data_IF_990605629562
#
_entry.id   IF_990605629562
#
_cell.length_a   1.000
_cell.length_b   1.000
_cell.length_c   1.000
_cell.angle_alpha   90.00
_cell.angle_beta   90.00
_cell.angle_gamma   90.00
#
_symmetry.space_group_name_H-M   'P 1'
#
loop_
_entity.id
_entity.type
_entity.pdbx_description
1 polymer ?
#
# COMPACT_ATOMS: atom_id res chain seq x y z
N UNK A 1 -37.70 16.30 4.18
CA UNK A 1 -37.20 14.95 4.52
C UNK A 1 -38.08 13.50 3.61
N UNK A 2 -37.00 13.12 2.95
CA UNK A 2 -37.44 12.19 1.51
C UNK A 2 -37.18 10.93 2.33
N UNK A 3 -38.23 10.34 2.63
CA UNK A 3 -38.00 8.88 3.21
C UNK A 3 -37.37 7.94 1.79
N UNK A 4 -36.42 7.76 2.18
CA UNK A 4 -35.98 6.49 0.63
C UNK A 4 -35.97 5.49 1.39
N UNK A 5 -37.51 4.79 1.56
CA UNK A 5 -37.79 3.28 1.60
C UNK A 5 -36.71 2.58 0.59
N UNK A 6 -36.43 1.45 1.10
CA UNK A 6 -35.65 0.43 0.43
C UNK A 6 -36.43 0.33 -0.97
N UNK A 7 -35.42 0.26 -2.11
CA UNK A 7 -36.12 -0.24 -3.61
C UNK A 7 -37.45 -1.38 -3.60
N UNK A 8 -37.93 -1.38 -3.73
CA UNK A 8 -39.16 -2.72 -4.25
C UNK A 8 -38.36 -3.75 -4.90
N UNK A 9 -38.37 -4.80 -4.37
CA UNK A 9 -37.85 -5.97 -4.81
C UNK A 9 -37.83 -6.27 -6.41
N UNK A 10 -39.48 -5.70 -6.84
CA UNK A 10 -39.68 -5.74 -7.90
C UNK A 10 -38.79 -4.77 -9.08
N UNK A 11 -38.33 -3.48 -9.09
CA UNK A 11 -37.08 -2.69 -8.99
C UNK A 11 -36.00 -3.30 -9.33
N UNK A 12 -35.76 -3.80 -8.26
CA UNK A 12 -34.80 -4.36 -7.91
C UNK A 12 -33.88 -5.74 -9.08
N UNK A 13 -35.02 -6.72 -9.16
CA UNK A 13 -34.73 -7.12 -10.30
C UNK A 13 -34.88 -6.84 -11.70
N UNK A 14 -35.99 -5.98 -11.76
CA UNK A 14 -35.82 -5.75 -13.31
C UNK A 14 -34.61 -4.91 -13.54
N UNK A 15 -33.99 -4.01 -13.06
CA UNK A 15 -32.25 -3.61 -12.88
C UNK A 15 -31.39 -4.52 -12.50
N UNK A 16 -31.35 -5.40 -11.83
CA UNK A 16 -30.86 -6.66 -12.34
C UNK A 16 -30.54 -7.33 -13.63
N UNK A 17 -32.20 -7.40 -14.14
CA UNK A 17 -32.04 -8.15 -15.50
C UNK A 17 -31.49 -7.39 -16.55
N UNK A 18 -31.61 -5.95 -16.35
CA UNK A 18 -31.22 -5.23 -17.70
C UNK A 18 -29.54 -5.31 -17.53
N UNK A 19 -29.32 -4.98 -16.49
CA UNK A 19 -27.72 -4.76 -15.98
C UNK A 19 -27.21 -6.42 -16.76
N UNK A 20 -27.70 -7.45 -16.28
CA UNK A 20 -27.14 -8.93 -16.96
C UNK A 20 -27.30 -8.97 -18.75
N UNK A 21 -28.09 -8.11 -18.95
CA UNK A 21 -28.89 -8.73 -20.35
C UNK A 21 -28.76 -7.85 -21.74
N UNK A 22 -28.60 -6.51 -20.76
CA UNK A 22 -28.45 -5.02 -21.84
C UNK A 22 -27.27 -4.16 -21.76
N UNK A 23 -27.42 -3.77 -20.50
CA UNK A 23 -26.66 -2.72 -20.11
C UNK A 23 -25.63 -3.36 -19.10
N UNK A 24 -24.02 -3.09 -19.42
CA UNK A 24 -22.86 -3.60 -19.18
C UNK A 24 -22.66 -2.26 -18.22
N UNK A 25 -22.79 -1.54 -18.32
CA UNK A 25 -22.61 0.12 -17.01
C UNK A 25 -23.01 -0.35 -15.48
N UNK A 26 -22.10 0.02 -14.99
CA UNK A 26 -22.28 -0.50 -13.47
C UNK A 26 -22.83 0.38 -12.80
N UNK A 27 -23.28 1.51 -13.12
CA UNK A 27 -23.77 2.71 -12.74
C UNK A 27 -25.25 2.24 -12.32
N UNK A 28 -25.91 1.70 -13.44
CA UNK A 28 -26.84 1.18 -13.20
C UNK A 28 -27.25 0.75 -11.84
N UNK A 29 -26.54 -0.27 -11.05
CA UNK A 29 -26.90 -1.07 -10.03
C UNK A 29 -26.64 0.13 -8.84
N UNK A 30 -26.17 1.10 -9.01
CA UNK A 30 -25.97 2.28 -7.70
C UNK A 30 -27.35 2.61 -7.21
N UNK A 31 -28.38 2.66 -7.75
CA UNK A 31 -29.52 3.41 -7.35
C UNK A 31 -30.49 2.47 -6.47
N UNK A 32 -30.14 0.72 -6.96
CA UNK A 32 -30.89 -0.50 -6.09
C UNK A 32 -29.57 -0.58 -5.13
N UNK A 33 -28.52 -0.62 -4.89
CA UNK A 33 -27.48 -1.21 -4.53
C UNK A 33 -27.77 -2.31 -2.66
N UNK A 34 -28.83 -1.11 -2.46
CA UNK A 34 -29.07 -1.58 -0.83
C UNK A 34 -29.91 -2.69 -0.81
N UNK A 35 -31.01 -2.92 -2.03
CA UNK A 35 -31.48 -4.25 -2.77
C UNK A 35 -30.56 -5.29 -3.15
N UNK A 36 -29.04 -5.23 -3.15
CA UNK A 36 -28.69 -6.43 -4.02
C UNK A 36 -28.17 -7.45 -2.62
N UNK A 37 -27.98 -8.12 -2.96
CA UNK A 37 -27.41 -9.91 -2.08
C UNK A 37 -25.86 -8.98 -1.82
N UNK A 38 -25.29 -9.22 -0.64
CA UNK A 38 -23.73 -9.22 -0.53
C UNK A 38 -22.95 -9.55 -1.63
N UNK A 39 -23.24 -10.88 -2.26
CA UNK A 39 -22.61 -11.65 -3.05
C UNK A 39 -22.50 -10.69 -4.48
N UNK A 40 -23.80 -10.10 -4.73
CA UNK A 40 -23.62 -9.25 -5.98
C UNK A 40 -22.91 -8.17 -5.77
N UNK A 41 -23.17 -6.93 -4.18
CA UNK A 41 -22.25 -6.18 -4.60
C UNK A 41 -21.04 -6.51 -4.37
N UNK A 42 -20.39 -7.89 -4.28
CA UNK A 42 -18.79 -8.13 -3.71
C UNK A 42 -18.55 -8.57 -5.24
N UNK A 43 -19.17 -8.90 -6.29
CA UNK A 43 -19.05 -9.08 -7.86
C UNK A 43 -18.97 -8.27 -8.79
N UNK A 44 -19.74 -6.98 -8.27
CA UNK A 44 -19.82 -5.83 -8.79
C UNK A 44 -18.58 -4.05 -8.45
N UNK A 45 -17.79 -5.01 -7.01
CA UNK A 45 -17.14 -4.26 -6.37
C UNK A 45 -15.96 -3.39 -7.38
N UNK A 46 -15.46 -4.31 -8.16
CA UNK A 46 -13.85 -4.17 -9.45
C UNK A 46 -14.60 -3.15 -10.15
N UNK A 47 -15.75 -3.24 -10.57
CA UNK A 47 -16.07 -2.20 -11.71
C UNK A 47 -16.49 -1.16 -10.98
N UNK A 48 -16.96 -0.85 -9.81
CA UNK A 48 -17.39 0.13 -9.01
C UNK A 48 -16.72 1.04 -8.64
N UNK A 49 -14.82 0.67 -8.54
CA UNK A 49 -14.12 1.15 -8.00
C UNK A 49 -13.23 1.70 -9.20
N UNK A 50 -13.75 1.25 -10.46
CA UNK A 50 -13.15 2.48 -11.82
C UNK A 50 -13.62 3.33 -11.94
N UNK A 51 -14.91 3.97 -11.20
CA UNK A 51 -15.57 4.76 -11.09
C UNK A 51 -15.05 6.23 -11.12
N UNK A 52 -15.14 7.48 -11.16
CA UNK A 52 -14.82 8.42 -10.52
C UNK A 52 -14.75 8.36 -8.54
N UNK A 53 -14.11 8.86 -8.40
CA UNK A 53 -13.40 8.80 -6.82
C UNK A 53 -14.42 9.49 -5.89
N UNK A 54 -15.45 10.70 -6.76
CA UNK A 54 -16.31 11.14 -6.38
C UNK A 54 -17.78 10.31 -5.85
N UNK A 55 -17.51 9.30 -6.65
CA UNK A 55 -18.66 8.15 -7.09
C UNK A 55 -18.20 6.95 -6.33
N UNK A 56 -17.35 6.77 -6.41
CA UNK A 56 -16.53 5.76 -5.68
C UNK A 56 -16.67 6.06 -3.81
N UNK A 57 -17.06 7.43 -3.44
CA UNK A 57 -16.89 7.54 -2.60
C UNK A 57 -18.43 7.62 -1.83
N UNK A 58 -19.36 7.81 -2.36
CA UNK A 58 -20.63 7.98 -2.74
C UNK A 58 -21.49 6.20 -2.33
N UNK A 59 -20.38 5.87 -3.40
CA UNK A 59 -20.98 4.26 -3.52
C UNK A 59 -20.40 3.78 -2.02
N UNK A 60 -19.34 3.93 -1.35
CA UNK A 60 -19.06 3.35 -0.13
C UNK A 60 -19.93 3.94 1.13
N UNK A 61 -20.29 5.28 0.77
CA UNK A 61 -21.12 5.86 2.02
C UNK A 61 -22.56 4.97 2.03
N UNK A 62 -23.24 4.68 0.63
CA UNK A 62 -24.43 3.81 0.55
C UNK A 62 -24.48 2.63 1.04
N UNK A 63 -22.87 1.79 0.77
CA UNK A 63 -22.58 0.41 1.23
C UNK A 63 -22.75 0.16 2.72
N UNK A 64 -22.22 1.75 3.12
CA UNK A 64 -22.03 1.56 5.28
C UNK A 64 -22.86 2.12 5.71
N UNK A 65 -23.73 2.92 5.17
CA UNK A 65 -25.23 3.75 5.44
C UNK A 65 -24.59 5.20 5.98
N UNK A 66 -23.41 5.09 5.71
CA UNK A 66 -23.64 6.75 6.12
C UNK A 66 -23.96 7.44 6.00
N UNK A 67 -25.08 7.58 4.99
CA UNK A 67 -25.95 8.60 5.20
C UNK A 67 -27.48 8.67 5.44
N UNK A 68 -27.84 7.17 5.71
CA UNK A 68 -29.15 7.21 6.93
C UNK A 68 -28.79 6.20 7.86
N UNK A 69 -29.14 7.21 9.26
CA UNK A 69 -28.38 6.77 10.39
C UNK A 69 -29.51 5.72 10.84
N UNK A 70 -30.45 5.72 10.37
CA UNK A 70 -32.24 4.96 10.55
C UNK A 70 -31.85 3.45 9.87
N UNK A 71 -31.57 2.83 9.10
CA UNK A 71 -31.23 1.67 9.04
C UNK A 71 -30.47 0.95 9.43
N UNK A 72 -30.81 -0.22 10.30
CA UNK A 72 -29.66 -1.05 10.87
C UNK A 72 -29.42 -2.16 10.70
N UNK A 73 -29.52 -2.48 8.73
CA UNK A 73 -28.98 -3.47 8.25
C UNK A 73 -27.96 -3.10 7.30
N UNK A 74 -26.97 -2.79 7.71
CA UNK A 74 -26.09 -2.27 5.89
C UNK A 74 -25.57 -3.44 4.93
N UNK A 75 -25.73 -3.04 4.23
CA UNK A 75 -25.32 -4.89 3.15
C UNK A 75 -23.92 -5.21 2.85
N UNK A 76 -22.92 -4.02 3.50
CA UNK A 76 -21.58 -4.38 4.11
C UNK A 76 -21.11 -4.23 5.54
N UNK A 77 -20.27 -4.33 5.87
CA UNK A 77 -19.52 -3.58 7.09
C UNK A 77 -18.22 -3.29 6.51
N UNK A 78 -17.82 -1.99 7.56
CA UNK A 78 -16.53 -1.54 7.02
C UNK A 78 -15.80 -2.60 7.13
N UNK A 79 -15.61 -4.01 7.70
CA UNK A 79 -14.31 -4.87 7.50
C UNK A 79 -14.54 -5.39 6.36
N UNK A 80 -15.63 -5.62 6.24
CA UNK A 80 -15.89 -6.71 4.98
C UNK A 80 -15.82 -5.78 3.57
N UNK A 81 -15.74 -5.08 3.37
CA UNK A 81 -15.69 -4.00 2.19
C UNK A 81 -14.27 -3.58 2.27
N UNK A 82 -13.31 -3.25 3.45
CA UNK A 82 -11.94 -3.32 3.24
C UNK A 82 -11.32 -4.42 3.12
N UNK A 83 -11.47 -5.46 3.31
CA UNK A 83 -11.02 -7.30 3.18
C UNK A 83 -11.43 -7.41 1.82
N UNK A 84 -12.91 -7.16 1.25
CA UNK A 84 -12.76 -7.27 0.06
C UNK A 84 -12.59 -6.19 -1.32
N UNK A 85 -11.53 -5.49 -0.96
CA UNK A 85 -11.22 -4.63 -1.83
C UNK A 85 -9.71 -5.06 -1.77
N UNK A 86 -8.87 -5.50 -1.03
CA UNK A 86 -7.93 -6.49 -0.76
C UNK A 86 -7.95 -8.05 -1.64
N UNK A 87 -9.18 -8.52 -1.88
CA UNK A 87 -9.05 -9.57 -2.31
C UNK A 87 -9.56 -9.67 -3.54
N UNK A 88 -9.74 -8.61 -4.24
CA UNK A 88 -10.19 -8.44 -6.04
C UNK A 88 -8.92 -8.76 -6.06
N UNK A 89 -9.47 -9.63 -7.15
CA UNK A 89 -8.14 -10.38 -8.25
C UNK A 89 -7.84 -9.50 -9.30
N UNK A 90 -6.71 -9.42 -9.19
CA UNK A 90 -5.87 -8.56 -9.94
C UNK A 90 -5.93 -8.29 -11.65
N UNK A 91 -6.54 -9.57 -11.94
CA UNK A 91 -7.03 -9.45 -13.67
C UNK A 91 -8.87 -8.49 -13.62
N UNK A 92 -9.21 -8.50 -12.63
CA UNK A 92 -10.53 -7.43 -12.33
C UNK A 92 -10.67 -6.54 -12.48
N UNK A 93 -9.14 -5.67 -11.52
CA UNK A 93 -8.91 -4.23 -11.73
C UNK A 93 -7.83 -4.56 -11.07
N UNK A 94 -7.01 -2.84 -11.83
CA UNK A 94 -5.85 -2.49 -11.76
C UNK A 94 -5.30 -1.93 -9.90
N UNK A 95 -4.27 -2.72 -9.26
CA UNK A 95 -3.85 -1.97 -8.15
C UNK A 95 -4.38 -0.48 -8.08
N UNK A 96 -3.85 -0.09 -9.05
CA UNK A 96 -4.23 1.98 -8.69
C UNK A 96 -5.42 2.01 -8.18
N UNK A 97 -6.37 1.18 -8.33
CA UNK A 97 -8.03 1.60 -8.19
C UNK A 97 -8.30 1.24 -7.09
N UNK A 98 -7.57 -0.39 -6.65
CA UNK A 98 -7.53 -0.61 -5.33
C UNK A 98 -7.04 0.12 -4.26
N UNK A 99 -5.71 0.22 -4.45
CA UNK A 99 -4.94 1.47 -3.53
C UNK A 99 -5.83 2.80 -3.42
N UNK A 100 -6.74 3.68 -4.52
CA UNK A 100 -7.57 4.37 -4.30
C UNK A 100 -8.18 4.39 -3.52
N UNK A 101 -9.28 3.28 -4.05
CA UNK A 101 -10.51 2.70 -2.96
C UNK A 101 -10.12 2.88 -1.25
N UNK A 102 -9.02 1.95 -1.09
CA UNK A 102 -8.51 2.01 0.11
C UNK A 102 -8.14 3.34 0.87
N UNK A 103 -7.74 4.33 0.27
CA UNK A 103 -7.50 5.36 0.40
C UNK A 103 -8.61 6.49 1.16
N UNK A 104 -10.14 6.08 0.37
CA UNK A 104 -10.83 6.94 0.49
C UNK A 104 -11.45 5.94 1.56
N UNK A 105 -11.36 4.61 1.58
CA UNK A 105 -12.01 3.81 3.34
C UNK A 105 -11.13 4.74 4.56
N UNK A 106 -9.32 4.58 4.30
CA UNK A 106 -8.75 5.63 5.64
C UNK A 106 -9.28 6.61 5.64
N UNK A 107 -9.70 7.80 4.58
CA UNK A 107 -10.04 9.05 5.07
C UNK A 107 -11.16 8.76 6.07
N UNK A 108 -12.17 8.25 6.06
CA UNK A 108 -13.07 7.81 7.45
C UNK A 108 -13.08 7.74 8.46
N UNK A 109 -12.27 8.07 9.41
CA UNK A 109 -11.76 7.57 10.42
C UNK A 109 -12.45 7.70 11.46
N UNK A 110 -13.80 7.90 11.59
CA UNK A 110 -14.68 7.31 12.05
C UNK A 110 -15.22 6.18 12.08
N UNK A 111 -15.72 5.70 10.61
CA UNK A 111 -15.77 4.65 10.40
C UNK A 111 -14.65 3.40 10.35
N UNK A 112 -13.27 3.84 10.13
CA UNK A 112 -12.27 2.99 10.26
C UNK A 112 -11.31 3.09 11.17
N UNK A 113 -12.18 2.88 12.43
CA UNK A 113 -11.26 2.64 13.87
C UNK A 113 -10.05 1.86 13.69
N UNK A 114 -9.49 2.06 15.02
CA UNK A 114 -8.32 1.32 15.54
C UNK A 114 -8.85 -0.26 15.24
N UNK A 115 -10.30 -0.54 15.91
CA UNK A 115 -10.42 -1.93 15.60
C UNK A 115 -10.97 -2.29 14.75
N UNK A 116 -11.59 -1.77 14.15
CA UNK A 116 -12.31 -2.07 12.53
C UNK A 116 -10.96 -2.43 11.82
N UNK A 117 -9.96 -1.82 11.83
CA UNK A 117 -8.80 -1.99 11.23
C UNK A 117 -7.94 -3.14 11.38
N UNK A 118 -8.15 -3.21 13.30
CA UNK A 118 -7.15 -4.61 13.41
C UNK A 118 -7.87 -5.81 13.13
N UNK A 119 -9.30 -5.88 12.78
CA UNK A 119 -10.00 -6.85 12.42
C UNK A 119 -9.86 -7.16 10.99
N UNK A 120 -9.62 -5.80 10.33
CA UNK A 120 -9.16 -6.44 8.82
C UNK A 120 -7.87 -6.75 8.82
N UNK A 121 -7.15 -6.21 9.18
CA UNK A 121 -5.55 -6.69 9.10
C UNK A 121 -5.31 -8.71 10.00
N UNK A 122 -6.28 -8.47 10.81
CA UNK A 122 -6.39 -10.25 11.31
C UNK A 122 -7.21 -10.95 10.20
N UNK A 123 -8.14 -10.63 9.73
CA UNK A 123 -8.74 -11.12 8.40
C UNK A 123 -7.98 -11.45 7.26
N UNK A 124 -7.26 -10.40 6.81
CA UNK A 124 -6.12 -10.56 5.58
C UNK A 124 -4.77 -11.66 6.09
N UNK A 125 -4.94 -11.79 7.10
CA UNK A 125 -3.45 -12.60 7.43
C UNK A 125 -3.89 -13.73 7.92
N UNK A 126 -4.96 -14.28 7.11
CA UNK A 126 -5.70 -15.49 7.45
C UNK A 126 -5.78 -16.23 6.20
N UNK A 127 -5.84 -15.15 5.10
CA UNK A 127 -5.90 -15.62 3.67
C UNK A 127 -4.56 -17.07 3.54
N UNK A 128 -4.73 -17.97 2.43
CA UNK A 128 -3.87 -18.64 2.01
C UNK A 128 -3.02 -17.87 1.21
N UNK A 129 -3.00 -17.20 0.39
CA UNK A 129 -1.92 -16.13 -0.33
C UNK A 129 -1.82 -15.50 0.49
N UNK A 130 -0.67 -14.31 0.52
CA UNK A 130 -0.42 -13.46 1.21
C UNK A 130 -1.54 -11.93 0.19
N UNK A 131 -2.14 -11.42 0.19
CA UNK A 131 -2.72 -9.99 -0.07
C UNK A 131 -2.14 -9.00 -0.48
N UNK A 132 -1.56 -8.49 -1.72
CA UNK A 132 -0.70 -7.79 -2.07
C UNK A 132 -0.39 -6.75 -1.86
N UNK A 133 -1.69 -6.09 -1.37
CA UNK A 133 -1.60 -4.80 -0.46
C UNK A 133 -1.57 -4.42 0.68
N UNK A 134 -1.71 -6.05 1.27
CA UNK A 134 -2.09 -6.10 3.21
C UNK A 134 -0.76 -5.62 3.50
N UNK A 135 0.45 -5.74 3.20
CA UNK A 135 1.64 -4.78 3.91
C UNK A 135 1.49 -3.31 4.10
N UNK A 136 0.71 -2.79 2.69
CA UNK A 136 0.49 -1.00 2.57
C UNK A 136 -0.19 -0.39 3.83
N UNK A 137 -1.61 -1.94 3.69
CA UNK A 137 -2.48 -0.92 4.40
C UNK A 137 -2.27 -1.09 5.73
N UNK A 138 -1.07 -1.95 6.54
CA UNK A 138 -0.72 -2.29 7.92
C UNK A 138 0.22 -1.33 7.91
N UNK A 139 1.19 -0.92 7.11
CA UNK A 139 1.86 0.43 7.90
C UNK A 139 1.11 1.64 7.38
N UNK A 140 -0.07 1.49 7.25
CA UNK A 140 -0.84 2.95 7.12
C UNK A 140 -1.69 2.78 8.30
N UNK A 141 -2.22 1.76 8.73
CA UNK A 141 -2.74 1.59 10.11
C UNK A 141 -2.18 1.99 10.99
N UNK A 142 -0.70 1.75 11.08
CA UNK A 142 0.19 1.57 12.15
C UNK A 142 0.86 2.87 12.44
N UNK A 143 0.54 3.91 11.46
CA UNK A 143 1.11 4.91 10.82
C UNK A 143 -0.19 5.95 12.16
N UNK A 144 -1.60 5.93 11.63
CA UNK A 144 -2.71 5.93 12.09
C UNK A 144 -3.20 5.56 13.67
N UNK A 145 -2.80 4.81 13.89
CA UNK A 145 -2.93 4.07 15.41
C UNK A 145 -2.03 3.06 15.99
N UNK A 146 -0.74 4.06 16.16
CA UNK A 146 0.25 3.36 17.09
C UNK A 146 -0.11 2.38 18.00
N UNK A 147 -1.14 2.35 18.44
CA UNK A 147 -1.79 1.07 20.00
C UNK A 147 -1.33 -0.36 19.05
N UNK A 148 -1.59 -0.03 17.55
CA UNK A 148 -1.39 -1.80 16.64
C UNK A 148 -0.12 -2.53 16.65
N UNK A 149 0.79 -1.56 17.11
CA UNK A 149 2.11 -1.92 17.50
C UNK A 149 2.36 -3.61 17.95
N UNK A 150 1.62 -4.09 18.78
CA UNK A 150 1.47 -5.51 19.10
C UNK A 150 0.68 -6.12 18.14
N UNK A 151 -0.43 -5.99 18.10
CA UNK A 151 -0.89 -6.77 16.42
C UNK A 151 -0.03 -7.14 15.06
N UNK A 152 0.64 -5.77 14.92
CA UNK A 152 1.73 -5.77 14.21
C UNK A 152 2.53 -6.72 13.97
N UNK A 153 3.42 -6.64 15.16
CA UNK A 153 4.41 -7.83 15.63
C UNK A 153 4.22 -9.35 15.63
N UNK A 154 2.66 -9.10 15.90
CA UNK A 154 2.45 -10.42 15.48
C UNK A 154 1.93 -10.83 14.16
N UNK A 155 1.78 -10.24 13.11
CA UNK A 155 1.50 -10.72 11.96
C UNK A 155 2.60 -10.41 11.43
N UNK A 156 3.85 -9.32 11.71
CA UNK A 156 5.15 -9.99 11.24
C UNK A 156 5.67 -11.41 11.38
N UNK A 157 5.32 -11.68 12.30
CA UNK A 157 6.05 -13.03 13.10
C UNK A 157 5.05 -14.05 12.02
N UNK A 158 3.85 -14.04 11.89
CA UNK A 158 3.02 -15.30 11.22
C UNK A 158 3.59 -14.80 9.90
N UNK A 159 3.90 -13.58 9.01
CA UNK A 159 3.72 -13.70 7.66
C UNK A 159 5.71 -14.63 7.15
N UNK A 160 6.20 -14.86 8.63
CA UNK A 160 7.42 -15.76 8.48
C UNK A 160 7.38 -16.96 8.18
N UNK A 161 6.50 -17.80 8.77
CA UNK A 161 5.50 -19.07 8.68
C UNK A 161 4.80 -19.32 7.40
N UNK A 162 4.87 -18.02 6.41
CA UNK A 162 4.29 -17.88 5.06
C UNK A 162 5.69 -17.67 3.93
N UNK A 163 6.54 -17.46 4.12
CA UNK A 163 7.57 -17.39 3.66
C UNK A 163 7.59 -15.79 2.52
N UNK A 164 7.48 -14.75 3.28
CA UNK A 164 7.23 -13.63 3.38
C UNK A 164 8.06 -13.02 1.96
N UNK A 165 9.55 -13.40 2.34
CA UNK A 165 10.63 -12.92 1.08
C UNK A 165 9.84 -13.77 -0.28
N UNK A 166 9.54 -14.42 -0.12
CA UNK A 166 9.09 -14.73 -1.69
C UNK A 166 8.00 -13.62 -2.73
N UNK A 167 7.61 -13.04 -1.68
CA UNK A 167 6.63 -11.94 -2.23
C UNK A 167 7.32 -10.52 -2.35
N UNK A 168 7.75 -9.90 -3.23
CA UNK A 168 8.90 -9.15 -3.57
C UNK A 168 8.35 -7.85 -3.18
N UNK A 169 7.16 -7.03 -3.15
CA UNK A 169 6.20 -5.65 -2.53
C UNK A 169 6.13 -6.06 -1.18
N UNK A 170 5.78 -7.24 -0.68
CA UNK A 170 5.03 -7.62 0.69
C UNK A 170 6.18 -7.64 1.34
N UNK A 171 7.11 -8.40 1.27
CA UNK A 171 8.76 -7.98 1.77
C UNK A 171 9.26 -6.65 2.08
N UNK A 172 9.11 -5.88 1.59
CA UNK A 172 9.61 -4.69 1.09
C UNK A 172 8.72 -4.05 2.53
N UNK A 173 7.28 -4.24 2.33
CA UNK A 173 6.37 -3.70 3.60
C UNK A 173 6.78 -4.21 4.71
N UNK A 174 7.41 -5.54 4.81
CA UNK A 174 7.49 -6.20 6.33
C UNK A 174 8.76 -5.64 6.85
N UNK A 175 9.53 -5.56 5.74
CA UNK A 175 10.90 -5.18 6.41
C UNK A 175 10.40 -3.42 7.17
N UNK A 176 10.05 -2.05 6.58
CA UNK A 176 9.17 -1.15 6.32
C UNK A 176 8.68 -0.99 8.02
N UNK A 177 7.77 -2.38 8.06
CA UNK A 177 7.09 -2.13 9.43
C UNK A 177 8.19 -3.04 10.70
N UNK A 178 9.27 -3.56 10.08
CA UNK A 178 10.24 -3.97 10.95
C UNK A 178 10.97 -2.79 11.61
N UNK A 179 11.35 -1.42 10.68
CA UNK A 179 12.20 -0.75 11.27
C UNK A 179 11.30 0.23 11.79
N UNK A 180 9.61 0.54 11.67
CA UNK A 180 8.89 1.12 12.37
C UNK A 180 8.39 0.89 13.71
N UNK A 181 8.68 -0.25 14.08
CA UNK A 181 8.66 -1.25 15.35
C UNK A 181 9.65 -1.56 16.28
N UNK A 182 10.66 -1.04 15.80
CA UNK A 182 11.76 -1.12 16.73
C UNK A 182 12.33 -0.76 17.48
N UNK A 183 12.37 -1.10 18.84
CA UNK A 183 13.12 -2.04 18.97
C UNK A 183 12.40 -3.56 19.23
N UNK A 184 10.74 -3.31 19.56
CA UNK A 184 10.19 -4.73 19.15
C UNK A 184 10.68 -5.76 18.75
N UNK A 185 10.84 -5.31 17.22
CA UNK A 185 10.88 -6.30 15.99
C UNK A 185 11.80 -6.66 16.09
N UNK A 186 13.30 -7.09 16.87
CA UNK A 186 14.47 -7.20 17.18
C UNK A 186 13.80 -8.87 17.04
N UNK A 187 12.89 -9.50 17.87
CA UNK A 187 12.90 -10.67 17.85
C UNK A 187 12.07 -10.69 17.15
N UNK A 188 11.10 -10.52 16.58
CA UNK A 188 10.67 -11.03 15.02
C UNK A 188 11.97 -11.69 13.66
N UNK A 189 12.81 -10.28 13.86
CA UNK A 189 14.06 -10.69 13.18
C UNK A 189 14.71 -12.02 13.65
N UNK A 190 14.85 -11.89 15.03
CA UNK A 190 15.69 -13.46 15.36
C UNK A 190 15.14 -14.52 14.69
N UNK A 191 13.79 -14.43 14.47
CA UNK A 191 13.14 -15.67 13.99
C UNK A 191 13.19 -16.02 12.76
N UNK A 192 13.83 -15.22 11.56
CA UNK A 192 13.63 -15.31 10.33
C UNK A 192 14.79 -16.12 10.04
N UNK A 193 14.68 -17.34 9.18
CA UNK A 193 16.36 -18.09 8.12
C UNK A 193 17.21 -17.13 8.19
N UNK A 194 18.21 -18.06 7.68
CA UNK A 194 20.02 -17.43 7.28
C UNK A 194 19.70 -16.49 6.17
N UNK A 195 18.77 -17.02 4.98
CA UNK A 195 18.96 -16.25 4.14
C UNK A 195 18.36 -15.07 3.78
N UNK A 196 16.91 -14.77 3.81
CA UNK A 196 15.74 -14.02 4.53
C UNK A 196 16.40 -13.11 5.59
N UNK A 197 17.53 -13.20 6.39
CA UNK A 197 18.00 -12.43 7.29
C UNK A 197 19.15 -11.98 6.79
N UNK A 198 20.05 -12.46 5.97
CA UNK A 198 21.38 -11.94 5.37
C UNK A 198 20.45 -10.77 4.63
N UNK A 199 19.54 -11.35 3.57
CA UNK A 199 18.86 -9.89 2.67
C UNK A 199 18.16 -9.05 3.24
N UNK A 200 17.76 -9.03 4.08
CA UNK A 200 16.73 -7.90 5.23
C UNK A 200 18.05 -7.43 5.73
N UNK A 201 18.69 -7.68 6.53
CA UNK A 201 19.99 -6.75 6.98
C UNK A 201 20.90 -6.04 6.39
N UNK A 202 20.84 -6.61 4.68
CA UNK A 202 21.94 -6.09 3.44
C UNK A 202 20.70 -4.81 3.28
N UNK A 203 19.28 -5.16 3.23
CA UNK A 203 18.28 -4.24 2.41
C UNK A 203 18.36 -2.51 3.35
N UNK A 204 18.66 -3.48 4.84
CA UNK A 204 18.60 -2.17 5.75
C UNK A 204 19.18 -2.40 6.73
N UNK A 205 20.60 -1.30 6.09
CA UNK A 205 21.29 -1.39 7.41
C UNK A 205 20.89 -0.74 9.14
N UNK A 206 19.83 0.30 9.30
CA UNK A 206 19.50 0.63 10.16
C UNK A 206 19.19 -0.71 11.26
N UNK A 207 17.94 -1.79 10.64
CA UNK A 207 17.53 -2.94 11.09
C UNK A 207 19.09 -3.58 12.06
N UNK A 208 19.74 -3.87 10.86
CA UNK A 208 21.16 -4.39 11.24
C UNK A 208 21.81 -3.52 12.54
N UNK A 209 21.79 -2.62 12.71
CA UNK A 209 22.35 -1.19 13.59
C UNK A 209 21.80 -1.99 15.26
N UNK A 210 20.29 -1.69 15.40
CA UNK A 210 19.58 -2.45 15.51
C UNK A 210 19.54 -3.36 16.30
N UNK A 211 19.11 -4.33 15.37
CA UNK A 211 19.53 -5.74 15.83
C UNK A 211 21.17 -6.18 16.73
N UNK A 212 21.90 -5.53 15.96
CA UNK A 212 23.30 -5.54 16.68
C UNK A 212 23.21 -4.62 18.34
N UNK A 213 22.50 -3.70 18.65
CA UNK A 213 22.49 -3.21 19.59
C UNK A 213 21.89 -3.97 20.91
N UNK A 214 20.41 -5.01 20.22
CA UNK A 214 19.58 -5.53 21.09
C UNK A 214 20.22 -7.22 21.44
N UNK A 215 21.18 -7.56 20.81
CA UNK A 215 22.27 -8.51 21.14
C UNK A 215 23.08 -8.51 22.23
N UNK A 216 23.56 -7.48 21.82
CA UNK A 216 24.75 -6.78 22.64
C UNK A 216 23.56 -6.43 23.86
N UNK A 217 22.39 -6.28 24.23
CA UNK A 217 21.80 -6.06 25.33
C UNK A 217 21.51 -7.46 26.34
N UNK A 218 21.50 -8.34 25.95
CA UNK A 218 21.18 -9.30 26.36
C UNK A 218 22.39 -10.22 27.07
N UNK A 219 21.81 -10.74 28.01
CA UNK A 219 22.47 -11.66 29.07
C UNK A 219 23.15 -12.87 28.38
N UNK A 220 24.02 -13.18 29.09
CA UNK A 220 24.49 -14.71 28.55
C UNK A 220 24.00 -15.83 28.24
N UNK A 221 23.09 -15.80 29.07
CA UNK A 221 22.26 -17.00 28.82
C UNK A 221 21.36 -16.90 28.00
N UNK A 222 20.55 -15.84 27.56
CA UNK A 222 20.20 -15.22 26.64
C UNK A 222 20.75 -15.44 24.92
N UNK A 223 21.99 -15.19 24.90
CA UNK A 223 22.80 -14.90 23.78
C UNK A 223 22.98 -16.39 23.15
N UNK A 224 23.16 -17.44 24.34
CA UNK A 224 23.46 -18.65 24.07
C UNK A 224 22.39 -19.73 23.48
N UNK A 225 21.20 -18.96 23.56
CA UNK A 225 19.65 -19.38 22.90
C UNK A 225 19.52 -18.72 21.73
N UNK A 226 20.37 -18.32 20.75
CA UNK A 226 20.44 -17.66 19.77
C UNK A 226 20.50 -18.41 18.55
N UNK A 227 19.79 -17.87 17.26
CA UNK A 227 20.55 -19.19 16.22
C UNK A 227 21.60 -18.58 15.91
N UNK A 228 22.69 -19.59 15.59
CA UNK A 228 24.10 -20.02 14.81
C UNK A 228 24.40 -18.78 14.00
N UNK A 229 23.39 -18.98 12.77
CA UNK A 229 23.04 -18.08 11.75
C UNK A 229 23.20 -16.51 12.13
N UNK A 230 22.44 -16.36 13.14
CA UNK A 230 21.98 -14.54 13.18
C UNK A 230 23.91 -14.26 14.09
N UNK A 231 23.91 -15.04 14.79
CA UNK A 231 25.90 -14.19 15.31
C UNK A 231 26.53 -14.23 14.08
N UNK A 232 26.71 -14.88 12.99
CA UNK A 232 27.69 -14.53 11.84
C UNK A 232 27.29 -13.84 11.17
N UNK A 233 25.89 -13.78 11.27
CA UNK A 233 25.61 -12.74 10.13
C UNK A 233 26.17 -10.96 10.76
N UNK A 234 25.63 -10.86 12.15
CA UNK A 234 26.39 -9.73 12.80
C UNK A 234 27.99 -9.65 13.12
N UNK A 235 28.27 -10.81 12.82
CA UNK A 235 30.01 -10.72 13.15
C UNK A 235 30.50 -10.72 11.82
N UNK A 236 29.92 -10.55 10.71
CA UNK A 236 30.59 -10.27 9.50
C UNK A 236 30.79 -8.52 9.84
N UNK A 237 31.49 -7.85 9.03
CA UNK A 237 31.83 -6.48 9.07
C UNK A 237 30.87 -5.87 8.31
N UNK A 238 29.71 -4.95 8.61
CA UNK A 238 28.63 -4.04 7.93
C UNK A 238 30.11 -3.59 6.80
N UNK A 239 29.32 -4.55 5.29
CA UNK A 239 29.96 -4.43 4.06
C UNK A 239 30.40 -2.81 3.82
N UNK A 240 31.76 -2.16 3.84
CA UNK A 240 31.85 -1.33 2.89
C UNK A 240 31.73 -1.23 1.84
N UNK A 241 30.80 -1.03 1.12
CA UNK A 241 30.75 -0.71 -0.37
C UNK A 241 32.21 -0.46 -0.99
N UNK A 242 32.36 -1.05 -2.40
CA UNK A 242 33.58 -0.66 -2.60
C UNK A 242 34.11 0.85 -2.93
N UNK A 243 35.37 1.26 -2.04
CA UNK A 243 35.49 2.69 -1.67
C UNK A 243 35.52 3.37 -3.39
N UNK A 244 34.95 4.89 -3.04
CA UNK A 244 35.11 5.29 -4.28
C UNK A 244 36.51 5.24 -5.13
N UNK A 245 36.44 4.60 -6.56
CA UNK A 245 37.80 4.21 -7.17
C UNK A 245 38.07 5.68 -6.96
N UNK A 246 38.75 6.60 -6.84
CA UNK A 246 39.28 8.16 -6.78
C UNK A 246 39.72 8.14 -8.37
N UNK A 247 38.64 8.68 -9.50
CA UNK A 247 38.93 8.89 -10.64
C UNK A 247 40.27 10.13 -10.47
N UNK A 248 41.16 9.84 -11.24
CA UNK A 248 41.93 10.90 -11.40
C UNK A 248 41.97 12.38 -12.19
N UNK A 249 41.28 13.73 -11.77
CA UNK A 249 40.69 14.95 -12.08
C UNK A 249 41.03 14.79 -13.64
N UNK A 250 40.16 15.42 -14.70
CA UNK A 250 40.44 15.50 -16.03
C UNK A 250 41.40 16.49 -16.33
N UNK A 251 42.68 16.83 -17.01
CA UNK A 251 43.71 17.51 -17.15
C UNK A 251 42.84 19.30 -17.60
N UNK A 252 42.98 19.97 -17.21
CA UNK A 252 42.76 21.39 -17.06
C UNK A 252 43.71 21.77 -18.77
N UNK A 253 42.89 21.48 -19.99
CA UNK A 253 43.83 22.43 -21.15
C UNK A 253 43.73 24.01 -20.61
N UNK A 254 44.97 24.63 -20.50
CA UNK A 254 44.81 26.19 -20.42
C UNK A 254 44.65 26.57 -21.61
N UNK A 255 43.81 27.34 -21.73
CA UNK A 255 43.94 28.40 -22.87
C UNK A 255 44.43 29.53 -22.69
N UNK A 256 45.66 29.72 -23.31
CA UNK A 256 46.39 31.52 -23.21
C UNK A 256 45.81 32.30 -24.00
N UNK A 257 45.70 33.42 -23.36
CA UNK A 257 45.25 34.97 -23.96
C UNK A 257 46.09 35.57 -24.43
N UNK A 258 45.31 36.25 -26.06
CA UNK A 258 45.34 37.07 -26.37
C UNK A 258 44.30 37.28 -27.25
N UNK A 259 44.20 38.77 -27.35
CA UNK A 259 43.59 40.05 -28.45
C UNK A 259 41.93 40.08 -28.25
N UNK A 260 41.61 41.54 -27.68
CA UNK A 260 40.47 41.96 -27.80
C UNK A 260 41.10 43.29 -28.49
N UNK A 261 40.88 44.31 -29.36
CA UNK A 261 38.91 45.12 -28.80
C UNK A 261 38.38 45.55 -30.02
N UNK A 262 37.10 45.55 -29.69
CA UNK A 262 35.80 46.98 -30.67
C UNK A 262 35.30 46.89 -31.41
N UNK A 263 33.83 46.91 -31.57
CA UNK A 263 32.87 47.38 -32.51
C UNK A 263 32.99 47.22 -33.45
N UNK A 264 31.34 46.93 -33.96
CA UNK A 264 30.54 47.18 -34.68
C UNK A 264 28.65 47.15 -34.63
N UNK A 265 27.83 47.68 -34.40
CA UNK A 265 26.56 47.45 -34.97
C UNK A 265 26.10 46.67 -35.93
N UNK A 266 25.54 46.19 -36.31
CA UNK A 266 24.31 46.05 -37.33
C UNK A 266 22.79 44.77 -36.85
N UNK A 267 22.27 45.46 -37.01
CA UNK A 267 20.96 44.52 -36.13
C UNK A 267 19.86 43.49 -37.16
N UNK A 268 19.18 42.86 -36.09
CA UNK A 268 18.29 41.95 -36.75
C UNK A 268 17.22 41.61 -37.89
N UNK A 269 16.91 40.64 -38.78
CA UNK A 269 15.56 41.13 -39.62
C UNK A 269 15.05 39.42 -38.88
N UNK A 270 13.86 40.32 -38.68
CA UNK A 270 12.61 39.44 -38.78
C UNK A 270 12.03 38.34 -39.83
N UNK A 271 12.09 36.97 -39.30
CA UNK A 271 11.38 36.22 -39.88
C UNK A 271 10.43 35.84 -40.50
N UNK A 272 9.72 36.02 -41.75
CA UNK A 272 8.57 36.03 -42.20
C UNK A 272 7.69 35.03 -42.12
N UNK A 273 6.23 34.42 -41.65
CA UNK A 273 5.13 33.85 -41.76
C UNK A 273 5.25 33.36 -42.85
N UNK A 274 4.32 32.22 -43.36
CA UNK A 274 3.98 31.62 -44.43
C UNK A 274 2.68 31.96 -44.47
N UNK A 275 1.94 32.15 -45.88
CA UNK A 275 1.19 32.60 -46.56
C UNK A 275 -0.25 30.79 -46.72
N UNK A 276 -1.40 31.63 -46.21
CA UNK A 276 -2.55 31.40 -47.02
C UNK A 276 -3.55 30.39 -45.91
N UNK A 277 -4.43 30.35 -45.09
CA UNK A 277 -6.00 30.47 -45.48
C UNK A 277 -6.52 31.99 -44.30
N UNK A 278 -7.49 32.44 -44.92
CA UNK A 278 -8.08 33.89 -44.20
C UNK A 278 -9.06 33.09 -42.64
#
# INVERSE_FOLDING_TARGET
MCLTAPPSVELVSRVRDLYATRVSDVRFLIPVLNGLTKKEILAALPKLIKLNPVVVKEVFNKLLGLQNTNEENFPVSPTELLVALHLIDPNKADLKYIIKATALCFAEKQTYTQEVLALVLQRLMEEADIPVLMMRTLLQALTLYPALVGLTLNILRRLIDKEIWNHKVAWEGWIKCCERTTPSSCNVLIALPAAPLAACLSSAPTLATALRAHVDALTPNQRGLLPPHLLAQLAAPLGHGPAPTLVPAPIEFQADSQYNPTLVSVGNPIEPLPPGME
#
